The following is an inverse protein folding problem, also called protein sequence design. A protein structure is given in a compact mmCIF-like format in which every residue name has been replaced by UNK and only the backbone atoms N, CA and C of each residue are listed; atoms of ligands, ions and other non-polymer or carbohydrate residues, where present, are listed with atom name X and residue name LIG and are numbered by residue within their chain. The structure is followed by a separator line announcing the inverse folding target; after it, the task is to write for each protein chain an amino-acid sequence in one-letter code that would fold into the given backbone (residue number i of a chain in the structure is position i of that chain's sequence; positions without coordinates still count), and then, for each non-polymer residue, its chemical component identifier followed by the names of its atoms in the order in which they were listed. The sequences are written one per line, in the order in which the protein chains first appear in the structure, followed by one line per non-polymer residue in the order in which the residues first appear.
data_IF_565178240311
#
_entry.id   IF_565178240311
#
_cell.length_a   1.000
_cell.length_b   1.000
_cell.length_c   1.000
_cell.angle_alpha   90.00
_cell.angle_beta   90.00
_cell.angle_gamma   90.00
#
_symmetry.space_group_name_H-M   'P 1'
#
loop_
_entity.id
_entity.type
_entity.pdbx_description
1 polymer ?
#
# COMPACT_ATOMS: atom_id res chain seq x y z
N UNK A 1 -3.45 19.37 0.19
CA UNK A 1 -2.49 18.48 -1.26
C UNK A 1 -3.38 16.95 -1.04
N UNK A 2 -3.83 16.54 -2.44
CA UNK A 2 -4.30 15.45 -2.85
C UNK A 2 -3.25 14.50 -2.10
N UNK A 3 -4.15 13.31 -1.56
CA UNK A 3 -2.98 12.01 -0.73
C UNK A 3 -1.58 11.60 -1.97
N UNK A 4 -0.36 12.17 -1.95
CA UNK A 4 0.42 10.92 -2.52
C UNK A 4 0.62 10.06 -3.32
N UNK A 5 0.85 9.88 -4.70
CA UNK A 5 0.56 8.40 -5.27
C UNK A 5 1.50 7.15 -4.82
N UNK A 6 2.36 7.36 -4.00
CA UNK A 6 3.40 6.96 -3.57
C UNK A 6 4.25 7.20 -2.35
N UNK A 7 4.34 6.22 -1.15
CA UNK A 7 4.92 6.96 0.42
C UNK A 7 5.60 6.06 0.80
N UNK A 8 7.01 6.38 1.04
CA UNK A 8 8.00 5.56 1.35
C UNK A 8 7.91 5.52 2.95
N UNK A 9 7.90 4.33 3.64
CA UNK A 9 7.44 4.37 4.83
C UNK A 9 8.84 3.02 4.90
N UNK A 10 9.43 3.66 6.22
CA UNK A 10 10.39 2.41 6.73
C UNK A 10 11.42 1.71 5.66
N UNK A 11 12.33 2.57 4.56
CA UNK A 11 12.67 2.03 3.47
C UNK A 11 12.05 0.99 2.37
N UNK A 12 10.61 1.33 2.32
CA UNK A 12 9.58 0.82 1.58
C UNK A 12 8.45 1.49 0.99
N UNK A 13 8.66 1.33 -0.53
CA UNK A 13 7.71 1.96 -1.45
C UNK A 13 6.41 1.31 -1.02
N UNK A 14 5.23 2.12 -0.78
CA UNK A 14 3.88 1.90 -1.25
C UNK A 14 2.95 2.70 -1.59
N UNK A 15 2.10 2.22 -2.61
CA UNK A 15 1.29 2.36 -3.82
C UNK A 15 -0.03 3.05 -2.95
N UNK A 16 -0.50 4.39 -3.35
CA UNK A 16 -1.56 4.80 -2.78
C UNK A 16 -2.77 3.94 -3.37
N UNK A 17 -3.46 2.96 -2.98
CA UNK A 17 -4.85 2.71 -3.77
C UNK A 17 -5.98 3.72 -3.50
N UNK A 18 -6.25 4.30 -2.33
CA UNK A 18 -7.64 5.19 -2.61
C UNK A 18 -7.50 5.86 -1.32
N UNK A 19 -8.27 7.05 -1.39
CA UNK A 19 -8.12 8.01 -0.39
C UNK A 19 -10.28 7.86 0.21
N UNK A 20 -10.37 8.25 1.46
CA UNK A 20 -12.01 8.01 1.80
C UNK A 20 -11.61 8.83 2.70
N UNK A 21 -12.95 9.64 3.31
CA UNK A 21 -13.58 10.91 4.36
C UNK A 21 -13.97 10.30 5.44
N UNK A 22 -13.77 9.02 5.72
CA UNK A 22 -13.90 8.17 6.86
C UNK A 22 -13.03 7.14 7.53
N UNK A 23 -12.59 6.81 8.28
CA UNK A 23 -11.93 5.89 8.40
C UNK A 23 -12.45 4.38 8.14
N UNK A 24 -13.59 3.55 8.50
CA UNK A 24 -14.06 2.50 8.48
C UNK A 24 -14.08 2.23 6.89
N UNK A 25 -14.78 3.33 6.23
CA UNK A 25 -14.39 2.72 4.71
C UNK A 25 -12.82 2.13 4.04
N UNK A 26 -12.03 3.12 4.94
CA UNK A 26 -10.52 2.63 4.50
C UNK A 26 -10.42 1.32 5.01
N UNK A 27 -10.27 1.51 6.50
CA UNK A 27 -10.07 -0.07 6.79
C UNK A 27 -10.87 -1.61 6.80
N UNK A 28 -12.33 -1.07 5.68
CA UNK A 28 -13.07 -2.06 4.85
C UNK A 28 -12.41 -2.80 3.92
N UNK A 29 -12.11 -1.10 2.85
CA UNK A 29 -11.12 -1.43 2.11
C UNK A 29 -9.41 -2.13 1.87
N UNK A 30 -8.86 -1.29 3.43
CA UNK A 30 -7.54 -1.88 3.32
C UNK A 30 -7.91 -3.59 4.18
N UNK A 31 -8.87 -4.16 4.08
CA UNK A 31 -9.29 -5.73 4.10
C UNK A 31 -9.58 -6.22 3.03
N UNK A 32 -10.23 -6.03 2.29
CA UNK A 32 -10.39 -6.22 1.50
C UNK A 32 -9.34 -6.94 0.35
N UNK A 33 -8.32 -5.85 0.54
CA UNK A 33 -6.72 -5.69 -0.35
C UNK A 33 -5.34 -6.49 1.00
N UNK A 34 -5.98 -7.32 2.00
CA UNK A 34 -5.08 -7.81 2.26
C UNK A 34 -4.21 -9.48 2.06
N UNK A 35 -4.84 -10.20 1.14
CA UNK A 35 -4.74 -11.09 0.88
C UNK A 35 -3.27 -11.54 0.78
N UNK A 36 -2.47 -10.39 -0.20
CA UNK A 36 -1.39 -11.15 -0.94
C UNK A 36 -0.40 -9.72 -0.73
N UNK A 37 -0.74 -8.66 -0.11
CA UNK A 37 -0.57 -7.04 -0.22
C UNK A 37 -0.13 -6.96 1.64
N UNK A 38 0.88 -5.90 1.50
CA UNK A 38 0.90 -4.93 3.39
C UNK A 38 0.27 -3.84 2.93
N UNK A 39 -0.68 -3.93 3.59
CA UNK A 39 -1.35 -2.20 3.74
C UNK A 39 -0.71 -1.21 4.80
N UNK A 40 -0.71 -0.39 4.28
CA UNK A 40 -0.87 1.31 5.39
C UNK A 40 -1.92 1.78 4.88
N UNK A 41 -2.49 2.38 6.30
CA UNK A 41 -3.46 3.57 6.50
C UNK A 41 -2.96 4.53 7.17
N UNK A 42 -3.07 5.64 6.52
CA UNK A 42 -2.67 7.27 7.12
C UNK A 42 -3.76 8.10 6.74
N UNK A 43 -3.68 8.82 7.74
CA UNK A 43 -4.46 10.18 7.90
C UNK A 43 -4.05 11.20 7.61
N UNK A 44 -4.45 12.04 6.51
CA UNK A 44 -4.19 13.26 5.82
C UNK A 44 -4.40 14.08 6.80
N UNK A 45 -3.07 15.55 6.44
CA UNK A 45 -3.55 16.93 6.92
C UNK A 45 -5.09 17.21 6.61
N UNK A 46 -5.45 16.71 6.10
CA UNK A 46 -7.10 17.45 5.71
C UNK A 46 -8.24 16.43 5.80
N UNK A 47 -7.75 15.49 6.75
CA UNK A 47 -8.66 14.82 7.65
C UNK A 47 -9.08 13.17 7.53
N UNK A 48 -9.07 12.89 5.77
CA UNK A 48 -9.23 12.05 4.73
C UNK A 48 -8.27 11.08 5.43
N UNK A 49 -8.49 9.54 4.96
CA UNK A 49 -7.66 8.24 4.92
C UNK A 49 -7.50 8.16 3.98
N UNK A 50 -6.06 7.70 3.62
CA UNK A 50 -5.42 7.41 2.39
C UNK A 50 -4.77 5.87 2.87
N UNK A 51 -5.26 4.77 1.85
CA UNK A 51 -4.95 3.39 2.25
C UNK A 51 -3.93 3.34 1.11
N UNK A 52 -3.21 2.92 1.22
CA UNK A 52 -1.41 2.44 0.59
C UNK A 52 -1.49 1.07 0.72
N UNK A 53 -0.90 0.41 -0.28
CA UNK A 53 -0.57 -1.56 -0.54
C UNK A 53 0.87 -1.03 -0.80
N UNK A 54 1.59 -2.71 -0.81
CA UNK A 54 2.83 -3.00 -1.57
C UNK A 54 2.48 -4.26 -1.31
N UNK A 55 3.15 -5.32 -2.44
CA UNK A 55 3.21 -7.06 -2.52
C UNK A 55 3.69 -7.23 -0.86
N UNK A 56 3.70 -8.84 -0.86
CA UNK A 56 4.47 -8.71 0.44
C UNK A 56 5.62 -9.49 -0.10
N UNK A 57 6.90 -9.50 1.23
CA UNK A 57 8.32 -9.53 0.40
C UNK A 57 8.41 -11.45 -0.28
N UNK A 58 7.40 -12.44 0.14
CA UNK A 58 7.34 -13.98 -0.29
C UNK A 58 6.54 -13.23 -2.42
N UNK A 59 5.95 -12.63 -2.66
CA UNK A 59 5.84 -12.63 -3.56
C UNK A 59 6.52 -11.64 -4.66
N UNK A 60 7.43 -10.74 -3.92
CA UNK A 60 8.49 -9.80 -4.90
C UNK A 60 9.48 -10.90 -5.20
N UNK A 61 9.79 -12.31 -4.53
CA UNK A 61 10.92 -12.95 -4.39
C UNK A 61 10.62 -14.31 -5.59
N UNK A 62 9.13 -14.19 -6.00
CA UNK A 62 8.62 -14.80 -7.23
C UNK A 62 8.77 -13.61 -8.58
N UNK A 63 8.69 -12.70 -8.29
CA UNK A 63 8.90 -12.00 -9.46
C UNK A 63 10.36 -11.47 -10.14
N UNK A 64 11.27 -11.49 -8.63
CA UNK A 64 12.19 -11.07 -8.70
C UNK A 64 13.26 -12.55 -9.79
N UNK A 65 12.76 -14.20 -9.44
CA UNK A 65 13.07 -15.22 -10.16
C UNK A 65 12.57 -14.70 -11.57
N UNK A 66 11.71 -14.14 -11.93
CA UNK A 66 11.24 -14.35 -13.40
C UNK A 66 11.73 -13.60 -14.16
N UNK A 67 12.55 -12.74 -13.74
CA UNK A 67 13.60 -11.70 -14.65
C UNK A 67 14.65 -12.15 -14.49
N UNK A 68 15.25 -13.14 -14.20
CA UNK A 68 16.65 -13.64 -14.86
C UNK A 68 17.50 -13.05 -13.88
N UNK A 69 17.62 -12.19 -12.63
CA UNK A 69 18.56 -11.65 -12.29
C UNK A 69 18.89 -12.85 -10.81
N UNK A 70 19.72 -13.86 -11.72
CA UNK A 70 20.73 -14.53 -10.26
C UNK A 70 21.68 -13.17 -10.17
N UNK A 71 21.83 -13.47 -8.52
CA UNK A 71 22.65 -12.57 -7.43
C UNK A 71 23.78 -12.77 -7.79
#
# INVERSE_FOLDING_TARGET
MIAPKWKLIAGNVYQLSAVFDNDQDAIIHARNLRENRKIMISKTPRGTWAVYWRPKPEDELNLATHCGLNL
#
